data_IF_182356915663
#
_entry.id   IF_182356915663
#
_cell.length_a   1.000
_cell.length_b   1.000
_cell.length_c   1.000
_cell.angle_alpha   90.00
_cell.angle_beta   90.00
_cell.angle_gamma   90.00
#
_symmetry.space_group_name_H-M   'P 1'
#
loop_
_entity.id
_entity.type
_entity.pdbx_description
1 polymer ?
#
# COMPACT_ATOMS: atom_id res chain seq x y z
N UNK A 1 9.74 0.44 -5.91
CA UNK A 1 9.11 1.76 -4.93
C UNK A 1 8.36 2.67 -6.15
N UNK A 2 7.76 3.52 -5.40
CA UNK A 2 6.99 4.66 -6.25
C UNK A 2 7.54 5.79 -5.83
N UNK A 3 7.32 7.03 -6.67
CA UNK A 3 7.96 7.92 -6.18
C UNK A 3 6.79 8.67 -5.58
N UNK A 4 6.89 9.54 -4.64
CA UNK A 4 6.40 10.21 -3.68
C UNK A 4 5.95 11.72 -4.22
N UNK A 5 5.22 12.34 -4.66
CA UNK A 5 4.76 13.10 -5.84
C UNK A 5 3.78 14.06 -5.25
N UNK A 6 3.54 14.67 -4.17
CA UNK A 6 2.18 15.18 -3.88
C UNK A 6 1.70 16.07 -4.63
N UNK A 7 0.07 16.48 -5.21
CA UNK A 7 0.07 17.51 -5.96
C UNK A 7 -1.66 17.82 -5.70
N UNK A 8 -1.90 18.60 -6.47
CA UNK A 8 -3.32 19.20 -6.43
C UNK A 8 -4.68 18.51 -6.64
N UNK A 9 -4.40 17.85 -7.34
CA UNK A 9 -5.62 16.65 -8.06
C UNK A 9 -6.33 16.43 -6.79
N UNK A 10 -7.80 16.52 -6.98
CA UNK A 10 -8.80 16.00 -6.12
C UNK A 10 -8.68 14.60 -6.06
N UNK A 11 -9.11 14.00 -4.52
CA UNK A 11 -8.94 12.55 -4.67
C UNK A 11 -10.22 11.77 -5.76
N UNK A 12 -9.81 11.13 -6.61
CA UNK A 12 -10.80 10.44 -7.65
C UNK A 12 -12.21 9.88 -6.84
N UNK A 13 -13.42 10.24 -7.33
CA UNK A 13 -14.64 9.40 -6.62
C UNK A 13 -14.06 7.54 -6.70
N UNK A 14 -14.79 7.02 -5.72
CA UNK A 14 -14.18 6.00 -5.47
C UNK A 14 -14.70 4.67 -5.37
N UNK A 15 -14.81 4.72 -6.87
CA UNK A 15 -14.78 3.59 -7.60
C UNK A 15 -13.43 3.03 -7.49
N UNK A 16 -13.93 1.64 -7.14
CA UNK A 16 -12.66 0.11 -7.10
C UNK A 16 -12.28 -0.47 -7.86
N UNK A 17 -11.09 -1.18 -8.29
CA UNK A 17 -10.84 -1.27 -9.42
C UNK A 17 -9.96 -2.72 -9.25
N UNK A 18 -10.26 -3.99 -10.11
CA UNK A 18 -9.27 -5.08 -10.07
C UNK A 18 -8.33 -4.80 -10.99
N UNK A 19 -7.44 -5.84 -10.76
CA UNK A 19 -6.04 -5.90 -11.91
C UNK A 19 -6.29 -7.20 -13.02
N UNK A 20 -7.06 -7.06 -14.28
CA UNK A 20 -7.39 -7.96 -15.37
C UNK A 20 -6.47 -9.14 -15.59
N UNK A 21 -4.93 -8.62 -15.65
CA UNK A 21 -4.08 -9.64 -15.96
C UNK A 21 -3.92 -10.51 -14.53
N UNK A 22 -4.06 -10.31 -13.94
CA UNK A 22 -3.70 -11.83 -12.92
C UNK A 22 -5.13 -12.80 -12.90
N UNK A 23 -6.12 -12.54 -13.63
CA UNK A 23 -7.13 -13.59 -13.86
C UNK A 23 -6.98 -14.39 -14.75
N UNK A 24 -6.21 -15.56 -15.07
CA UNK A 24 -5.74 -16.55 -16.10
C UNK A 24 -4.93 -16.00 -17.49
N UNK A 25 -4.78 -16.81 -18.31
CA UNK A 25 -4.44 -16.25 -19.65
C UNK A 25 -5.06 -15.38 -20.61
N UNK A 26 -5.34 -14.11 -20.43
CA UNK A 26 -5.74 -12.70 -20.93
C UNK A 26 -4.63 -11.76 -21.33
N UNK A 27 -5.24 -11.14 -22.20
CA UNK A 27 -4.68 -9.64 -22.78
C UNK A 27 -4.96 -8.43 -22.69
N UNK A 28 -5.84 -8.07 -21.14
CA UNK A 28 -6.13 -7.07 -20.66
C UNK A 28 -4.73 -6.44 -19.61
N UNK A 29 -4.11 -5.31 -20.06
CA UNK A 29 -3.42 -4.53 -19.17
C UNK A 29 -3.63 -3.46 -18.10
N UNK A 30 -4.92 -2.97 -18.43
CA UNK A 30 -5.29 -2.02 -17.12
C UNK A 30 -6.13 -2.53 -16.58
N UNK A 31 -5.99 -1.64 -15.35
CA UNK A 31 -7.18 -2.07 -14.33
C UNK A 31 -8.57 -1.40 -14.63
N UNK A 32 -9.87 -2.31 -14.09
CA UNK A 32 -11.10 -2.25 -15.02
C UNK A 32 -12.18 -2.67 -13.19
N UNK A 33 -13.12 -1.52 -13.45
CA UNK A 33 -14.37 -2.40 -12.54
C UNK A 33 -14.59 -3.68 -12.84
N UNK A 34 -14.98 -4.33 -11.79
CA UNK A 34 -15.62 -5.78 -11.69
C UNK A 34 -16.49 -6.09 -12.41
N UNK A 35 -17.42 -4.85 -12.60
CA UNK A 35 -18.95 -4.75 -13.28
C UNK A 35 -18.42 -4.99 -14.89
N UNK A 36 -17.32 -4.07 -15.30
CA UNK A 36 -16.92 -4.01 -16.59
C UNK A 36 -16.38 -5.29 -16.92
N UNK A 37 -15.49 -6.09 -16.26
CA UNK A 37 -15.02 -7.33 -16.90
C UNK A 37 -15.87 -8.45 -17.03
N UNK A 38 -17.27 -8.20 -16.02
CA UNK A 38 -18.23 -9.30 -16.50
C UNK A 38 -18.82 -9.15 -17.55
N UNK A 39 -19.69 -7.99 -17.61
CA UNK A 39 -20.69 -7.26 -18.69
C UNK A 39 -19.73 -7.61 -20.02
N UNK A 40 -18.58 -7.08 -20.39
CA UNK A 40 -17.97 -6.63 -21.40
C UNK A 40 -16.89 -8.08 -22.21
N UNK A 41 -16.14 -8.36 -20.77
CA UNK A 41 -15.20 -9.51 -21.15
C UNK A 41 -15.44 -10.90 -20.59
N UNK A 42 -17.17 -10.69 -20.31
CA UNK A 42 -17.16 -11.89 -19.96
C UNK A 42 -16.39 -13.03 -19.21
N UNK A 43 -15.67 -12.43 -18.08
CA UNK A 43 -15.42 -12.87 -16.75
C UNK A 43 -16.25 -13.35 -15.54
N UNK A 44 -16.47 -14.22 -14.82
CA UNK A 44 -17.02 -14.71 -13.87
C UNK A 44 -16.43 -14.43 -12.64
N UNK A 45 -17.27 -13.76 -11.62
CA UNK A 45 -17.17 -12.88 -10.35
C UNK A 45 -16.07 -14.51 -9.94
N UNK A 46 -16.22 -15.72 -9.80
CA UNK A 46 -15.74 -16.20 -9.16
C UNK A 46 -14.02 -16.48 -9.73
N UNK A 47 -13.94 -16.27 -11.14
CA UNK A 47 -12.75 -16.40 -11.90
C UNK A 47 -12.33 -15.00 -11.28
N UNK A 48 -12.33 -14.04 -10.66
CA UNK A 48 -11.70 -12.93 -10.72
C UNK A 48 -10.99 -13.16 -9.46
N UNK A 49 -12.11 -13.90 -8.45
CA UNK A 49 -11.92 -13.84 -7.03
C UNK A 49 -10.88 -14.86 -6.67
N UNK A 50 -10.54 -16.16 -7.67
CA UNK A 50 -9.35 -16.95 -7.53
C UNK A 50 -8.26 -16.22 -7.73
N UNK A 51 -7.76 -15.04 -8.37
CA UNK A 51 -6.81 -14.46 -8.47
C UNK A 51 -6.39 -13.40 -7.22
N UNK A 52 -6.77 -12.63 -7.18
CA UNK A 52 -7.41 -11.54 -6.17
C UNK A 52 -8.75 -11.28 -5.37
N UNK A 53 -8.18 -10.07 -4.92
CA UNK A 53 -9.51 -9.66 -3.35
C UNK A 53 -10.54 -8.99 -4.08
N UNK A 54 -11.86 -8.93 -4.04
CA UNK A 54 -12.90 -8.18 -5.18
C UNK A 54 -13.59 -7.28 -3.96
N UNK A 55 -14.33 -6.07 -4.42
CA UNK A 55 -15.28 -5.71 -3.69
C UNK A 55 -15.46 -5.88 -2.52
N UNK A 56 -16.49 -6.84 -2.56
CA UNK A 56 -17.68 -8.12 -1.72
C UNK A 56 -16.58 -8.29 -0.52
N UNK A 57 -15.37 -8.96 -1.09
CA UNK A 57 -14.50 -9.18 0.18
C UNK A 57 -14.30 -8.17 1.40
N UNK A 58 -14.46 -6.98 1.33
CA UNK A 58 -14.01 -5.58 2.13
C UNK A 58 -15.52 -4.84 2.52
N UNK A 59 -17.04 -5.53 2.00
CA UNK A 59 -18.23 -5.05 2.42
C UNK A 59 -18.27 -5.04 4.03
N UNK A 60 -18.32 -6.10 4.46
CA UNK A 60 -18.76 -6.71 6.02
C UNK A 60 -17.85 -7.06 6.99
N UNK A 61 -16.41 -5.92 7.16
CA UNK A 61 -15.60 -5.64 7.82
C UNK A 61 -15.97 -4.87 8.73
N UNK A 62 -15.72 -5.03 10.33
CA UNK A 62 -16.08 -4.35 11.65
C UNK A 62 -14.87 -3.74 11.88
N UNK A 63 -14.87 -2.26 12.12
CA UNK A 63 -13.80 -1.42 12.94
C UNK A 63 -12.52 -1.69 11.85
N UNK A 64 -12.46 -2.28 10.60
CA UNK A 64 -11.22 -2.03 9.49
C UNK A 64 -11.91 -1.33 8.57
N UNK A 65 -11.12 -0.65 8.02
CA UNK A 65 -10.92 0.37 6.94
C UNK A 65 -10.32 -0.64 5.51
N UNK A 66 -10.06 0.44 4.33
CA UNK A 66 -9.71 -0.56 3.17
C UNK A 66 -8.73 0.48 3.17
N UNK A 67 -7.47 -0.14 3.80
CA UNK A 67 -6.55 0.50 3.95
C UNK A 67 -5.53 0.42 2.86
N UNK A 68 -4.76 1.97 2.25
CA UNK A 68 -4.34 2.36 1.14
C UNK A 68 -2.53 1.88 1.59
N UNK A 69 -1.83 0.55 0.80
CA UNK A 69 -0.50 0.50 1.28
C UNK A 69 0.02 1.72 0.09
N UNK A 70 -0.22 1.87 -1.22
CA UNK A 70 0.59 3.52 -1.90
C UNK A 70 -0.65 4.37 -1.67
N UNK A 71 -0.34 5.14 -0.62
CA UNK A 71 -1.44 6.47 -0.84
C UNK A 71 -1.71 7.76 -1.79
N UNK A 72 -3.48 7.51 -2.17
CA UNK A 72 -3.90 8.64 -2.56
C UNK A 72 -3.00 10.11 -2.60
N UNK A 73 -2.48 10.86 -1.72
CA UNK A 73 -2.16 11.82 -1.17
C UNK A 73 -0.86 11.84 -1.15
N UNK A 74 0.31 10.75 -1.74
CA UNK A 74 1.37 10.69 -2.31
C UNK A 74 1.40 10.90 -3.87
N UNK A 75 0.38 10.71 -4.70
CA UNK A 75 0.66 11.54 -6.45
C UNK A 75 0.29 12.84 -6.48
N UNK A 76 0.09 13.05 -7.47
CA UNK A 76 -0.41 14.21 -8.38
C UNK A 76 -1.37 14.01 -9.27
N UNK A 77 -1.42 13.15 -10.07
CA UNK A 77 -2.03 13.44 -11.30
C UNK A 77 -3.62 12.92 -10.57
N UNK A 78 -4.65 12.92 -11.77
CA UNK A 78 -5.86 12.14 -10.88
C UNK A 78 -6.10 10.73 -11.83
N UNK A 79 -4.80 10.44 -12.86
CA UNK A 79 -5.03 9.22 -12.98
C UNK A 79 -3.86 7.77 -12.33
N UNK A 80 -2.97 8.80 -11.58
CA UNK A 80 -1.59 8.31 -10.76
C UNK A 80 -3.07 7.67 -9.53
N UNK A 81 -3.42 9.19 -8.63
CA UNK A 81 -4.86 8.58 -7.67
C UNK A 81 -5.50 7.76 -7.97
N UNK A 82 -6.22 7.71 -9.24
CA UNK A 82 -6.79 6.47 -9.15
C UNK A 82 -6.47 4.97 -9.05
N UNK A 83 -5.03 5.09 -9.94
CA UNK A 83 -4.43 3.58 -9.96
C UNK A 83 -4.33 3.08 -8.39
N UNK A 84 -3.78 3.93 -7.26
CA UNK A 84 -3.96 3.63 -6.01
C UNK A 84 -5.47 2.82 -5.10
N UNK A 85 -6.30 2.80 -6.25
CA UNK A 85 -7.87 2.12 -5.78
C UNK A 85 -7.96 1.03 -6.34
N UNK A 86 -6.93 0.42 -6.86
CA UNK A 86 -7.10 -1.10 -6.90
C UNK A 86 -6.97 -2.03 -6.06
N UNK A 87 -8.26 -3.40 -5.71
CA UNK A 87 -7.90 -4.00 -4.30
C UNK A 87 -6.69 -4.83 -4.07
N UNK A 88 -5.48 -4.67 -5.35
CA UNK A 88 -4.22 -5.16 -4.95
C UNK A 88 -3.81 -4.29 -4.00
N UNK A 89 -3.94 -3.50 -4.41
CA UNK A 89 -3.03 -1.86 -2.91
C UNK A 89 -3.46 -1.86 -1.71
N UNK A 90 -4.68 -2.87 -1.79
CA UNK A 90 -5.49 -2.77 -0.19
C UNK A 90 -5.56 -3.69 0.96
N UNK A 91 -5.20 -3.10 1.91
CA UNK A 91 -5.25 -4.39 3.11
C UNK A 91 -6.39 -3.72 3.99
N UNK A 92 -7.29 -4.90 4.71
CA UNK A 92 -7.70 -4.59 6.28
C UNK A 92 -6.86 -4.34 6.86
N UNK A 93 -6.74 -2.54 7.12
CA UNK A 93 -6.58 -1.88 8.52
C UNK A 93 -7.31 -1.38 9.39
N UNK A 94 -7.38 -1.00 10.76
CA UNK A 94 -7.62 -1.12 11.58
C UNK A 94 -8.07 0.44 11.73
N UNK A 95 -9.23 0.85 11.60
CA UNK A 95 -9.93 2.12 11.22
C UNK A 95 -9.40 2.79 12.18
N UNK A 96 -9.14 2.87 13.72
CA UNK A 96 -7.85 3.90 14.28
C UNK A 96 -6.70 4.24 13.90
N UNK A 97 -6.14 3.17 13.19
CA UNK A 97 -4.75 3.35 12.78
C UNK A 97 -4.72 4.07 11.20
N UNK A 98 -5.82 3.61 10.42
CA UNK A 98 -5.83 4.07 9.31
C UNK A 98 -6.18 5.29 9.42
N UNK A 99 -7.04 6.42 10.13
CA UNK A 99 -7.61 7.52 10.26
C UNK A 99 -6.74 7.99 11.42
N UNK A 100 -6.25 7.68 12.38
CA UNK A 100 -5.18 8.15 13.41
C UNK A 100 -3.88 8.19 12.63
N UNK A 101 -2.66 7.62 13.74
CA UNK A 101 -1.55 7.88 13.55
C UNK A 101 -1.19 7.08 11.82
N UNK A 102 -1.32 6.69 11.54
CA UNK A 102 -1.27 6.00 9.78
C UNK A 102 -1.17 7.43 8.68
N UNK A 103 -2.67 7.96 8.90
CA UNK A 103 -3.12 9.27 8.41
C UNK A 103 -1.82 10.21 8.62
N UNK A 104 -1.85 10.22 9.74
CA UNK A 104 -0.43 11.63 10.44
C UNK A 104 0.90 11.48 9.88
N UNK A 105 1.30 9.96 9.69
CA UNK A 105 2.60 9.30 8.80
C UNK A 105 2.34 10.19 7.46
N UNK A 106 1.24 9.55 6.56
CA UNK A 106 1.31 10.04 5.70
C UNK A 106 1.32 11.50 5.06
N UNK A 107 -0.03 12.29 5.93
CA UNK A 107 -0.20 13.46 5.53
C UNK A 107 0.13 14.33 6.35
N UNK A 108 1.46 14.50 7.34
CA UNK A 108 2.53 15.26 7.96
C UNK A 108 4.00 14.76 7.67
N UNK A 109 4.32 13.67 8.35
CA UNK A 109 5.59 13.24 8.55
C UNK A 109 6.10 13.07 7.00
N UNK A 110 5.63 12.23 5.92
CA UNK A 110 6.09 12.30 4.54
C UNK A 110 6.48 13.42 3.93
N UNK A 111 5.44 14.93 3.36
CA UNK A 111 5.81 16.04 3.55
C UNK A 111 6.99 16.57 4.46
N UNK A 112 7.12 16.24 5.90
CA UNK A 112 8.05 16.95 6.21
C UNK A 112 9.91 16.36 6.02
N UNK A 113 9.42 15.13 6.00
CA UNK A 113 10.55 14.38 5.42
C UNK A 113 11.36 14.56 4.19
N UNK A 114 10.62 14.26 3.41
CA UNK A 114 10.80 14.79 2.06
C UNK A 114 11.01 16.23 1.54
N UNK A 115 10.93 16.94 2.50
CA UNK A 115 11.63 18.52 2.67
C UNK A 115 12.60 18.56 1.88
N UNK A 116 13.32 19.43 0.81
CA UNK A 116 14.57 19.28 0.65
C UNK A 116 15.10 18.44 -0.70
N UNK A 117 14.39 16.83 -0.78
CA UNK A 117 14.70 15.59 -1.81
C UNK A 117 14.31 16.46 -3.26
N UNK A 118 14.97 16.31 -4.12
CA UNK A 118 14.92 16.14 -5.53
C UNK A 118 13.75 15.22 -6.00
N UNK A 119 14.05 13.95 -5.42
CA UNK A 119 12.97 12.70 -5.71
C UNK A 119 13.11 11.89 -4.03
N UNK A 120 11.72 11.69 -3.53
CA UNK A 120 11.86 10.51 -2.54
C UNK A 120 11.02 9.55 -3.37
N UNK A 121 12.15 8.49 -3.03
CA UNK A 121 11.44 6.96 -3.51
C UNK A 121 10.65 6.37 -2.04
N UNK A 122 9.73 5.35 -2.19
CA UNK A 122 8.61 4.94 -1.31
C UNK A 122 8.17 3.31 -1.52
N UNK A 123 8.75 2.52 -0.57
CA UNK A 123 8.24 1.26 -0.44
C UNK A 123 7.43 1.10 0.58
N UNK A 124 6.17 0.32 0.58
CA UNK A 124 5.36 0.22 1.23
C UNK A 124 4.91 -1.49 1.56
N UNK A 125 4.62 -1.81 2.81
CA UNK A 125 4.11 -3.15 3.20
C UNK A 125 3.24 -3.62 3.95
N UNK A 126 2.93 -4.78 4.01
CA UNK A 126 2.40 -5.42 5.22
C UNK A 126 2.98 -6.76 5.55
N UNK A 127 3.18 -7.20 6.43
CA UNK A 127 3.11 -8.24 7.29
C UNK A 127 2.32 -9.11 7.80
N UNK A 128 1.97 -10.40 6.66
CA UNK A 128 0.61 -11.36 7.22
C UNK A 128 0.51 -11.56 8.36
N UNK A 129 -0.78 -11.55 8.94
CA UNK A 129 -1.23 -12.14 9.96
C UNK A 129 -2.01 -13.12 10.06
N UNK A 130 -2.21 -13.64 11.37
CA UNK A 130 -3.28 -15.05 11.52
C UNK A 130 -4.62 -14.66 11.72
N UNK A 131 -4.71 -13.24 10.95
CA UNK A 131 -6.44 -13.25 11.01
C UNK A 131 -7.01 -12.77 9.63
N UNK A 132 -7.88 -13.06 9.39
CA UNK A 132 -9.22 -13.05 7.83
C UNK A 132 -10.37 -12.69 7.84
N UNK A 133 -10.59 -11.97 6.74
CA UNK A 133 -11.62 -11.59 6.85
C UNK A 133 -12.36 -12.03 5.70
N UNK A 134 -13.46 -12.01 4.92
CA UNK A 134 -14.57 -12.71 3.78
C UNK A 134 -13.59 -14.03 3.88
N UNK A 135 -14.23 -14.49 5.26
CA UNK A 135 -14.18 -16.47 4.60
C UNK A 135 -13.23 -16.56 4.31
N UNK A 136 -11.80 -15.85 5.35
CA UNK A 136 -11.00 -16.94 4.62
C UNK A 136 -9.99 -15.96 3.51
N UNK A 137 -10.48 -15.42 2.61
CA UNK A 137 -10.06 -15.03 1.31
C UNK A 137 -8.59 -13.88 1.57
N UNK A 138 -9.22 -12.65 2.47
CA UNK A 138 -8.20 -12.03 2.53
C UNK A 138 -7.58 -11.43 3.73
N UNK A 139 -5.99 -11.86 4.07
CA UNK A 139 -4.97 -11.70 5.28
C UNK A 139 -5.84 -10.36 6.20
N UNK A 140 -5.86 -10.14 7.34
CA UNK A 140 -5.50 -8.96 7.87
C UNK A 140 -3.99 -8.87 8.19
N UNK A 141 -3.25 -8.23 7.71
CA UNK A 141 -2.02 -8.00 8.24
C UNK A 141 -1.89 -7.53 9.85
N UNK A 142 -0.58 -8.16 10.43
CA UNK A 142 -0.35 -7.61 11.46
C UNK A 142 0.11 -6.15 12.09
N UNK A 143 1.15 -6.22 10.98
CA UNK A 143 1.93 -4.91 10.50
C UNK A 143 1.81 -4.26 9.64
N UNK A 144 1.89 -2.99 9.14
CA UNK A 144 1.97 -1.98 8.28
C UNK A 144 3.12 -1.21 8.43
N UNK A 145 3.92 -1.19 7.26
CA UNK A 145 5.33 -0.94 7.07
C UNK A 145 5.64 0.12 5.81
N UNK A 146 6.06 1.27 5.77
CA UNK A 146 6.62 1.85 4.91
C UNK A 146 8.13 2.32 5.03
N UNK A 147 8.72 2.59 3.99
CA UNK A 147 10.31 3.20 3.61
C UNK A 147 10.68 4.38 2.79
N UNK A 148 11.09 5.08 2.78
CA UNK A 148 11.60 6.29 2.35
C UNK A 148 12.63 6.28 1.48
N UNK A 149 13.31 6.52 0.62
CA UNK A 149 14.65 6.84 0.40
C UNK A 149 14.64 8.70 -0.46
N UNK A 150 15.33 9.15 0.41
CA UNK A 150 15.46 10.75 -0.13
C UNK A 150 16.85 10.81 -1.05
N UNK A 151 16.53 11.45 -2.65
CA UNK A 151 17.92 11.58 -3.46
C UNK A 151 17.84 13.55 -3.43
N UNK A 152 18.95 13.94 -3.56
CA UNK A 152 19.25 15.17 -3.81
C UNK A 152 20.12 14.95 -4.82
N UNK A 153 19.35 15.83 -5.62
CA UNK A 153 20.25 15.25 -7.53
C UNK A 153 20.05 14.01 -7.49
N UNK A 154 21.02 13.14 -8.09
CA UNK A 154 21.10 11.59 -7.73
C UNK A 154 21.95 10.73 -6.89
N UNK A 155 22.21 11.69 -6.02
CA UNK A 155 23.06 11.16 -4.77
C UNK A 155 22.04 11.21 -3.64
N UNK A 156 21.74 9.68 -2.67
CA UNK A 156 21.01 9.19 -1.77
C UNK A 156 21.33 10.32 -0.76
N UNK A 157 20.31 10.67 0.05
CA UNK A 157 21.14 11.73 1.15
C UNK A 157 20.50 11.29 2.70
N UNK A 158 19.18 11.09 2.67
CA UNK A 158 18.66 10.92 3.91
C UNK A 158 17.61 9.22 3.48
N UNK A 159 17.19 8.52 4.77
CA UNK A 159 16.41 7.37 4.29
C UNK A 159 15.43 7.37 5.98
N UNK A 160 14.50 6.55 5.81
CA UNK A 160 14.04 6.47 7.08
C UNK A 160 12.67 5.45 6.77
N UNK A 161 12.45 4.58 8.17
CA UNK A 161 11.43 3.49 8.17
C UNK A 161 10.19 3.93 8.83
N UNK A 162 9.16 3.20 8.74
CA UNK A 162 8.22 3.38 9.96
C UNK A 162 7.32 2.31 9.97
N UNK A 163 6.90 1.39 10.91
CA UNK A 163 6.37 0.36 11.07
C UNK A 163 5.01 0.55 12.17
N UNK A 164 4.07 -0.16 12.16
CA UNK A 164 2.96 -0.27 13.12
C UNK A 164 2.31 -1.41 13.17
N UNK A 165 1.83 -1.98 14.30
CA UNK A 165 0.68 -2.99 14.75
C UNK A 165 -0.59 -2.54 14.21
N UNK A 166 -0.80 -3.40 13.52
CA UNK A 166 -2.09 -2.86 12.87
C UNK A 166 -3.20 -2.65 13.68
N UNK A 167 -3.43 -3.55 14.81
CA UNK A 167 -4.47 -3.29 15.79
C UNK A 167 -3.85 -1.96 16.82
N UNK A 168 -3.05 -1.59 16.41
CA UNK A 168 -2.35 -0.36 17.52
C UNK A 168 -2.86 0.96 16.96
N UNK A 169 -2.95 2.41 17.12
CA UNK A 169 -3.19 3.41 17.03
C UNK A 169 -1.52 4.18 17.06
N UNK A 170 -0.47 3.42 16.57
CA UNK A 170 0.71 3.95 16.55
C UNK A 170 2.08 3.60 16.20
N UNK A 171 2.27 4.68 15.53
CA UNK A 171 3.01 4.27 14.61
C UNK A 171 5.03 4.82 15.11
N UNK A 172 5.76 3.65 14.52
CA UNK A 172 6.82 3.71 15.26
C UNK A 172 8.06 4.35 13.79
N UNK A 173 8.76 5.14 14.79
CA UNK A 173 10.00 5.70 13.18
C UNK A 173 11.15 4.94 13.68
N UNK A 174 11.83 4.61 12.54
CA UNK A 174 12.89 4.32 12.51
C UNK A 174 14.09 4.26 11.38
N UNK A 175 15.49 4.34 11.77
CA UNK A 175 16.25 4.20 10.61
C UNK A 175 15.67 3.23 9.84
N UNK A 176 16.23 3.17 8.63
CA UNK A 176 15.92 2.21 7.50
C UNK A 176 16.54 0.80 7.81
N UNK A 177 18.13 0.98 8.22
CA UNK A 177 18.12 -0.44 9.03
C UNK A 177 17.53 -1.13 10.41
N UNK A 178 17.21 -0.52 11.22
CA UNK A 178 16.09 -1.01 12.18
C UNK A 178 14.95 -0.86 11.51
N UNK A 179 14.29 -0.68 10.39
CA UNK A 179 13.08 -0.99 9.99
C UNK A 179 13.31 -2.82 8.95
N UNK A 180 14.80 -2.42 8.51
CA UNK A 180 15.14 -4.11 7.98
C UNK A 180 15.26 -5.40 9.01
N UNK A 181 16.10 -4.73 10.04
CA UNK A 181 16.06 -5.96 10.87
C UNK A 181 14.85 -6.37 11.85
N UNK A 182 14.09 -5.11 12.17
CA UNK A 182 12.56 -5.48 12.39
C UNK A 182 11.26 -6.68 11.26
N UNK A 183 11.87 -6.08 10.05
CA UNK A 183 10.93 -7.02 9.46
C UNK A 183 11.31 -8.33 8.92
N UNK A 184 12.50 -8.75 9.40
CA UNK A 184 13.55 -9.93 9.42
C UNK A 184 13.13 -10.81 10.46
N UNK A 185 13.05 -10.34 11.47
CA UNK A 185 12.46 -10.89 12.94
C UNK A 185 10.97 -11.58 12.33
N UNK A 186 10.10 -10.34 11.47
CA UNK A 186 8.59 -10.59 11.50
C UNK A 186 8.24 -11.35 10.24
N UNK A 187 9.33 -11.53 9.24
CA UNK A 187 9.20 -12.47 7.99
C UNK A 187 9.81 -14.02 8.25
N UNK A 188 10.41 -13.87 9.76
CA UNK A 188 11.04 -15.89 9.99
C UNK A 188 12.32 -16.08 9.87
N UNK A 189 13.24 -14.83 10.35
CA UNK A 189 14.63 -14.38 9.51
C UNK A 189 15.25 -14.49 8.22
N UNK A 190 14.66 -14.44 7.39
CA UNK A 190 14.49 -14.11 5.99
C UNK A 190 15.26 -12.49 6.00
N UNK A 191 16.40 -12.49 5.02
CA UNK A 191 16.86 -11.12 5.12
C UNK A 191 16.24 -10.24 4.41
N UNK A 192 15.57 -9.30 4.76
CA UNK A 192 15.19 -8.35 4.10
C UNK A 192 16.09 -7.10 3.50
N UNK A 193 16.28 -6.77 2.26
CA UNK A 193 17.46 -5.80 1.59
C UNK A 193 16.13 -4.55 0.85
N UNK A 194 15.61 -3.03 1.40
CA UNK A 194 14.89 -2.19 0.99
C UNK A 194 16.15 -1.46 0.19
N UNK A 195 15.85 -0.90 -0.77
CA UNK A 195 16.07 -0.30 -1.75
C UNK A 195 17.80 -1.05 -2.65
N UNK A 196 17.97 -2.10 -2.44
CA UNK A 196 19.27 -2.82 -2.90
C UNK A 196 20.03 -1.84 -2.41
N UNK A 197 20.09 -1.92 -0.63
CA UNK A 197 21.25 -0.88 -0.23
C UNK A 197 22.01 0.35 -1.25
N UNK A 198 20.93 0.88 -1.62
CA UNK A 198 21.29 1.94 -2.18
C UNK A 198 21.77 3.19 -1.20
N UNK A 199 20.76 3.13 -0.41
CA UNK A 199 19.91 4.51 0.60
C UNK A 199 20.56 4.39 1.79
N UNK A 200 20.46 5.18 2.83
CA UNK A 200 21.67 5.80 4.04
C UNK A 200 20.84 4.37 5.11
N UNK A 201 21.53 3.36 5.87
CA UNK A 201 20.47 2.88 6.57
C UNK A 201 20.36 3.80 8.61
#
# INVERSE_FOLDING_TARGET
AYIYQPGTAKRPHSWWFVEPQLISENNLKEMEREEVLIKNHKFTLDKIKESQAVLEDYNKMTGLDRGHLSPSGHLDSRESKTATFTLTNIVPQDSSLNTGQWNIYEAKTMPKMSKGCTTTYVITGAVPGNTYVAEGRVNRPSHIWSAACCLVGTVPSKAWGVIAENDKNKVENLKLGELEERLRGLYGGRTVTLFNNACPR
#
